data_IF_089551692835
#
_entry.id   IF_089551692835
#
_cell.length_a   1.000
_cell.length_b   1.000
_cell.length_c   1.000
_cell.angle_alpha   90.00
_cell.angle_beta   90.00
_cell.angle_gamma   90.00
#
_symmetry.space_group_name_H-M   'P 1'
#
loop_
_entity.id
_entity.type
_entity.pdbx_description
1 polymer ?
#
# COMPACT_ATOMS: atom_id res chain seq x y z
N UNK A 1 27.41 -11.18 7.01
CA UNK A 1 27.64 -12.47 6.06
C UNK A 1 26.40 -12.79 5.65
N UNK A 2 26.43 -12.88 4.44
CA UNK A 2 24.90 -13.16 3.38
C UNK A 2 24.93 -14.26 3.41
N UNK A 3 23.99 -15.01 4.08
CA UNK A 3 23.44 -16.64 3.82
C UNK A 3 23.73 -16.71 2.44
N UNK A 4 24.10 -17.46 1.83
CA UNK A 4 24.15 -18.44 0.57
C UNK A 4 23.82 -19.76 0.76
N UNK A 5 23.26 -20.33 -0.48
CA UNK A 5 22.84 -21.79 0.10
C UNK A 5 22.95 -22.20 -1.86
N UNK A 6 23.65 -23.42 -1.49
CA UNK A 6 24.07 -24.01 -2.88
C UNK A 6 22.37 -24.77 -3.59
N UNK A 7 22.00 -24.47 -4.48
CA UNK A 7 21.07 -24.66 -5.19
C UNK A 7 21.10 -25.93 -6.38
N UNK A 8 22.16 -26.10 -6.55
CA UNK A 8 22.48 -27.11 -7.72
C UNK A 8 24.05 -27.00 -8.03
N UNK A 9 24.48 -28.18 -8.37
CA UNK A 9 26.10 -27.78 -8.72
C UNK A 9 26.26 -26.66 -9.76
N UNK A 10 27.36 -25.87 -8.58
CA UNK A 10 27.54 -24.46 -9.26
C UNK A 10 26.83 -23.74 -9.19
N UNK A 11 25.54 -23.26 -8.91
CA UNK A 11 24.60 -22.43 -8.52
C UNK A 11 23.66 -22.33 -7.22
N UNK A 12 24.48 -20.69 -6.76
CA UNK A 12 24.16 -20.21 -5.81
C UNK A 12 23.03 -19.52 -5.55
N UNK A 13 21.85 -19.42 -4.37
CA UNK A 13 21.22 -18.30 -4.09
C UNK A 13 21.27 -18.26 -2.85
N UNK A 14 20.86 -16.47 -2.09
CA UNK A 14 20.82 -15.91 -1.26
C UNK A 14 19.49 -16.59 -0.49
N UNK A 15 19.83 -17.13 1.02
CA UNK A 15 18.45 -16.97 1.27
C UNK A 15 17.48 -15.89 1.84
N UNK A 16 16.32 -15.60 1.96
CA UNK A 16 15.82 -14.67 1.92
C UNK A 16 14.08 -14.94 3.03
N UNK A 17 13.66 -13.96 3.61
CA UNK A 17 12.92 -14.37 4.74
C UNK A 17 11.10 -13.18 4.43
N UNK A 18 10.59 -13.89 4.84
CA UNK A 18 9.16 -13.15 4.38
C UNK A 18 8.99 -13.00 6.65
N UNK A 19 7.85 -12.08 6.57
CA UNK A 19 7.60 -11.38 7.57
C UNK A 19 7.26 -12.55 8.90
N UNK A 20 6.46 -13.59 8.36
CA UNK A 20 6.16 -14.63 8.85
C UNK A 20 7.57 -15.60 9.39
N UNK A 21 7.85 -15.61 9.26
CA UNK A 21 9.48 -16.14 9.30
C UNK A 21 10.40 -15.68 10.22
N UNK A 22 10.03 -14.39 11.01
CA UNK A 22 10.69 -14.01 12.18
C UNK A 22 9.59 -13.27 12.94
N UNK A 23 10.17 -13.46 14.59
CA UNK A 23 9.44 -13.29 15.52
C UNK A 23 10.21 -12.26 16.41
N UNK A 24 9.84 -11.13 17.01
CA UNK A 24 9.88 -10.07 17.36
C UNK A 24 10.22 -10.74 19.40
N UNK A 25 11.44 -10.14 19.67
CA UNK A 25 11.84 -10.27 21.41
C UNK A 25 11.35 -9.77 22.22
N UNK A 26 10.96 -10.31 23.40
CA UNK A 26 10.27 -9.11 24.38
C UNK A 26 11.42 -9.12 25.14
N UNK A 27 11.51 -8.05 26.07
CA UNK A 27 12.51 -7.61 27.06
C UNK A 27 12.12 -7.71 28.23
N UNK A 28 12.63 -7.80 29.17
CA UNK A 28 12.52 -7.99 30.94
C UNK A 28 11.86 -7.01 31.33
N UNK A 29 12.25 -5.46 30.71
CA UNK A 29 11.78 -4.43 31.22
C UNK A 29 10.17 -3.81 29.62
N UNK A 30 9.63 -3.72 30.67
CA UNK A 30 8.37 -2.97 29.68
C UNK A 30 7.94 -1.99 30.03
N UNK A 31 6.96 -1.61 28.97
CA UNK A 31 6.38 0.40 29.46
C UNK A 31 5.25 0.29 29.15
N UNK A 32 4.23 1.50 29.50
CA UNK A 32 3.68 1.54 29.58
C UNK A 32 2.75 2.09 27.82
N UNK A 33 2.16 0.75 27.23
CA UNK A 33 1.14 1.32 25.74
C UNK A 33 0.91 2.89 25.68
N UNK A 34 0.42 3.92 26.65
CA UNK A 34 0.30 5.31 26.72
C UNK A 34 1.35 5.61 27.06
N UNK A 35 2.75 5.42 27.24
CA UNK A 35 4.06 6.39 27.14
C UNK A 35 4.28 5.91 25.79
N UNK A 36 3.83 5.32 24.99
CA UNK A 36 4.20 4.97 23.12
C UNK A 36 3.86 5.44 21.84
N UNK A 37 5.06 6.68 21.78
CA UNK A 37 4.74 7.45 20.50
C UNK A 37 4.74 6.97 19.42
N UNK A 38 3.72 6.77 18.40
CA UNK A 38 3.70 6.04 16.92
C UNK A 38 3.53 6.84 16.29
N UNK A 39 4.43 8.37 16.27
CA UNK A 39 3.89 9.10 14.96
C UNK A 39 5.31 9.17 14.33
N UNK A 40 5.24 9.73 12.88
CA UNK A 40 5.55 9.40 11.68
C UNK A 40 5.90 11.00 10.99
N UNK A 41 7.17 11.04 10.99
CA UNK A 41 7.61 12.20 10.59
C UNK A 41 7.72 11.94 9.26
N UNK A 42 7.60 12.95 8.05
CA UNK A 42 8.39 12.68 6.86
C UNK A 42 8.15 14.45 5.92
N UNK A 43 9.57 14.62 5.70
CA UNK A 43 9.92 16.16 5.38
C UNK A 43 9.06 16.92 6.54
N UNK A 44 8.14 18.01 6.31
CA UNK A 44 7.48 19.02 7.09
C UNK A 44 6.16 18.25 7.42
N UNK A 45 6.01 17.34 7.26
CA UNK A 45 4.58 16.78 7.37
C UNK A 45 4.57 15.33 8.70
N UNK A 46 3.68 15.03 9.51
CA UNK A 46 3.87 14.71 10.76
C UNK A 46 1.96 13.64 10.42
N UNK A 47 2.32 12.20 10.74
CA UNK A 47 1.07 11.58 11.16
C UNK A 47 1.35 10.90 12.47
N UNK A 48 0.20 10.83 13.12
CA UNK A 48 -0.04 10.16 14.25
C UNK A 48 0.33 8.62 14.80
N UNK A 49 0.08 8.27 13.54
CA UNK A 49 0.19 6.69 13.06
C UNK A 49 1.09 6.43 11.43
N UNK A 50 2.23 5.70 12.08
CA UNK A 50 2.91 5.28 10.72
C UNK A 50 2.17 4.42 9.86
N UNK A 51 0.73 4.67 9.42
CA UNK A 51 -0.39 3.82 8.71
C UNK A 51 -0.41 5.05 7.17
N UNK A 52 -0.32 4.20 6.17
CA UNK A 52 -0.35 4.64 4.56
C UNK A 52 -1.13 3.93 4.23
N UNK A 53 -2.44 4.18 3.76
CA UNK A 53 -3.04 3.37 2.64
C UNK A 53 -3.02 3.59 1.26
N UNK A 54 -3.06 2.42 0.75
CA UNK A 54 -2.20 1.55 -0.66
C UNK A 54 -3.44 2.61 -1.18
N UNK A 55 -2.83 2.92 -2.76
CA UNK A 55 -3.55 3.72 -3.68
C UNK A 55 -4.12 3.30 -4.54
N UNK A 56 -5.21 2.54 -4.14
CA UNK A 56 -5.99 1.56 -4.99
C UNK A 56 -7.45 2.22 -5.37
N UNK A 57 -8.23 1.92 -6.00
CA UNK A 57 -9.58 2.48 -6.39
C UNK A 57 -10.61 1.62 -5.34
N UNK A 58 -9.45 0.05 -5.21
CA UNK A 58 -10.84 -0.24 -3.66
C UNK A 58 -10.79 0.05 -2.37
N UNK A 59 -9.99 0.90 -2.45
CA UNK A 59 -10.31 1.63 -1.10
C UNK A 59 -10.14 3.53 -1.39
N UNK A 60 -9.50 3.88 -1.81
CA UNK A 60 -8.88 5.03 -1.74
C UNK A 60 -9.85 6.09 -2.80
N UNK A 61 -11.22 6.14 -2.13
CA UNK A 61 -12.21 7.30 -2.70
C UNK A 61 -11.56 8.55 -1.36
N UNK A 62 -12.10 9.37 -2.13
CA UNK A 62 -11.99 10.88 -1.34
C UNK A 62 -12.54 11.35 0.02
N UNK A 63 -13.36 10.05 -0.15
CA UNK A 63 -14.17 10.15 1.33
C UNK A 63 -13.29 8.80 2.39
N UNK A 64 -12.53 8.34 2.07
CA UNK A 64 -11.97 7.23 2.65
C UNK A 64 -10.87 8.01 3.03
N UNK A 65 -9.86 8.40 1.64
CA UNK A 65 -8.51 9.03 1.94
C UNK A 65 -8.53 10.49 3.11
N UNK A 66 -9.66 10.96 3.38
CA UNK A 66 -10.00 11.61 4.29
C UNK A 66 -10.41 11.47 5.53
N UNK A 67 -11.30 10.64 5.81
CA UNK A 67 -10.96 9.31 7.07
C UNK A 67 -10.04 9.22 7.23
N UNK A 68 -8.89 8.80 6.83
CA UNK A 68 -7.45 7.84 6.54
C UNK A 68 -6.90 8.93 7.59
N UNK A 69 -6.75 9.90 7.11
CA UNK A 69 -6.18 11.35 7.42
C UNK A 69 -6.85 11.73 8.64
N UNK A 70 -7.94 11.34 9.07
CA UNK A 70 -8.72 12.43 10.30
C UNK A 70 -8.43 10.88 11.41
N UNK A 71 -8.14 9.75 11.39
CA UNK A 71 -7.96 8.49 12.07
C UNK A 71 -6.35 8.51 12.27
N UNK A 72 -5.40 9.73 12.02
CA UNK A 72 -3.98 10.08 11.96
C UNK A 72 -3.12 9.32 11.08
N UNK A 73 -3.45 8.91 10.17
CA UNK A 73 -2.28 8.12 9.31
C UNK A 73 -2.52 8.85 7.70
N UNK A 74 -2.16 8.09 7.13
CA UNK A 74 -2.07 8.83 5.57
C UNK A 74 -3.09 8.00 4.26
N UNK A 75 -3.44 8.90 3.88
CA UNK A 75 -4.57 8.31 2.80
C UNK A 75 -3.84 8.57 1.46
N UNK A 76 -3.60 8.15 0.10
CA UNK A 76 -3.24 8.37 -0.93
C UNK A 76 -4.03 7.67 -1.94
N UNK A 77 -4.30 8.93 -2.66
CA UNK A 77 -4.88 9.10 -4.33
C UNK A 77 -4.38 8.21 -5.41
N UNK A 78 -5.02 7.44 -6.11
CA UNK A 78 -4.43 6.97 -7.48
C UNK A 78 -4.67 7.61 -8.59
N UNK A 79 -4.22 8.71 -9.03
CA UNK A 79 -4.05 9.82 -10.33
C UNK A 79 -4.56 9.19 -11.29
N UNK A 80 -4.48 7.45 -11.44
CA UNK A 80 -4.76 7.46 -12.11
C UNK A 80 -6.05 6.18 -12.26
N UNK A 81 -6.38 6.13 -11.32
CA UNK A 81 -8.10 5.25 -10.89
C UNK A 81 -9.06 5.76 -11.59
N UNK A 82 -10.27 5.22 -11.45
CA UNK A 82 -11.62 5.25 -11.74
C UNK A 82 -11.92 6.50 -11.39
N UNK A 83 -11.77 7.09 -10.21
CA UNK A 83 -12.16 8.07 -9.89
C UNK A 83 -11.62 9.73 -10.89
N UNK A 84 -10.79 9.22 -11.47
CA UNK A 84 -10.51 10.71 -12.40
C UNK A 84 -10.96 10.39 -14.14
N UNK A 85 -11.82 9.03 -14.03
CA UNK A 85 -12.39 8.62 -15.64
C UNK A 85 -13.80 8.63 -14.84
N UNK A 86 -14.59 8.29 -14.36
CA UNK A 86 -16.04 8.27 -13.58
C UNK A 86 -16.63 9.28 -12.78
N UNK A 87 -17.58 10.24 -13.52
CA UNK A 87 -18.13 11.03 -12.36
C UNK A 87 -19.11 10.08 -11.68
N UNK A 88 -19.62 9.15 -11.67
CA UNK A 88 -20.18 7.93 -10.81
C UNK A 88 -19.30 6.82 -10.38
N UNK A 89 -18.29 7.54 -9.38
CA UNK A 89 -17.21 6.88 -8.64
C UNK A 89 -18.08 5.26 -8.65
N UNK A 90 -19.16 5.25 -7.67
CA UNK A 90 -19.63 4.71 -6.86
C UNK A 90 -20.40 3.22 -7.70
N UNK A 91 -21.22 3.78 -8.89
CA UNK A 91 -21.51 3.12 -9.75
C UNK A 91 -20.65 2.36 -10.49
N UNK A 92 -19.31 2.71 -10.92
CA UNK A 92 -17.98 2.17 -10.98
C UNK A 92 -17.43 0.98 -10.43
N UNK A 93 -17.50 1.02 -9.52
CA UNK A 93 -17.55 0.26 -8.38
C UNK A 93 -18.09 -1.27 -8.61
N UNK A 94 -19.05 -0.24 -8.13
CA UNK A 94 -20.31 -1.61 -7.87
C UNK A 94 -20.28 -2.68 -9.34
N UNK A 95 -20.34 -1.80 -10.37
CA UNK A 95 -20.24 -3.09 -11.38
C UNK A 95 -19.23 -3.78 -11.54
N UNK A 96 -17.64 -3.65 -10.93
CA UNK A 96 -16.74 -4.71 -10.77
C UNK A 96 -16.98 -5.56 -9.72
N UNK A 97 -17.81 -4.95 -8.32
CA UNK A 97 -17.77 -5.91 -7.43
C UNK A 97 -18.77 -6.58 -7.52
N UNK A 98 -20.02 -6.44 -8.33
CA UNK A 98 -20.75 -7.24 -8.41
C UNK A 98 -20.28 -8.31 -9.90
N UNK A 99 -19.65 -7.57 -10.85
CA UNK A 99 -19.24 -9.11 -11.72
C UNK A 99 -18.45 -10.08 -10.84
N UNK A 100 -17.59 -9.97 -9.98
CA UNK A 100 -17.06 -10.53 -8.94
C UNK A 100 -18.24 -11.50 -8.13
N UNK A 101 -18.90 -10.96 -7.62
CA UNK A 101 -20.11 -11.51 -6.96
C UNK A 101 -20.62 -12.77 -8.09
N UNK A 102 -20.78 -12.23 -9.40
CA UNK A 102 -21.18 -13.25 -9.82
C UNK A 102 -20.63 -14.32 -10.50
N UNK A 103 -19.18 -14.14 -10.30
CA UNK A 103 -17.95 -15.05 -10.86
C UNK A 103 -18.52 -15.74 -9.58
N UNK A 104 -17.69 -15.63 -8.23
CA UNK A 104 -17.55 -16.45 -7.30
C UNK A 104 -19.00 -17.43 -7.24
N UNK A 105 -20.20 -17.34 -7.58
CA UNK A 105 -21.26 -17.70 -8.09
C UNK A 105 -21.17 -19.14 -8.77
N UNK A 106 -20.70 -19.10 -10.12
CA UNK A 106 -20.29 -19.28 -11.21
C UNK A 106 -19.06 -20.33 -11.05
N UNK A 107 -18.49 -20.08 -9.85
CA UNK A 107 -16.85 -20.67 -10.02
C UNK A 107 -17.45 -22.36 -9.18
N UNK A 108 -18.47 -22.69 -8.55
CA UNK A 108 -18.90 -24.22 -8.46
C UNK A 108 -19.22 -25.03 -9.88
N UNK A 109 -19.07 -24.05 -11.18
CA UNK A 109 -19.39 -24.71 -12.48
C UNK A 109 -17.27 -24.15 -13.18
N UNK A 110 -16.86 -24.99 -13.50
CA UNK A 110 -15.02 -24.61 -13.92
C UNK A 110 -14.79 -24.10 -15.18
N UNK A 111 -13.94 -22.88 -14.89
CA UNK A 111 -13.59 -22.14 -16.39
C UNK A 111 -14.24 -20.82 -16.50
N UNK A 112 -15.11 -20.01 -15.25
CA UNK A 112 -15.21 -19.27 -16.08
C UNK A 112 -14.21 -18.08 -16.12
N UNK A 113 -13.82 -17.45 -17.00
CA UNK A 113 -13.34 -15.82 -17.29
C UNK A 113 -13.44 -14.75 -16.12
N UNK A 114 -11.95 -14.48 -15.67
CA UNK A 114 -12.32 -13.55 -14.21
C UNK A 114 -13.07 -11.81 -14.97
N UNK A 115 -14.70 -12.08 -14.92
CA UNK A 115 -15.21 -10.86 -15.43
C UNK A 115 -15.62 -10.20 -15.04
N UNK A 116 -14.66 -9.90 -13.30
CA UNK A 116 -14.92 -8.77 -12.77
C UNK A 116 -13.49 -7.88 -12.94
N UNK A 117 -12.03 -9.09 -13.83
CA UNK A 117 -10.78 -8.40 -13.89
C UNK A 117 -11.18 -7.88 -15.81
N UNK A 118 -11.97 -8.18 -16.58
CA UNK A 118 -12.19 -7.22 -17.37
C UNK A 118 -13.23 -6.29 -17.73
N UNK A 119 -14.33 -6.33 -16.43
CA UNK A 119 -15.24 -5.10 -15.88
C UNK A 119 -14.39 -4.08 -16.22
N UNK A 120 -12.62 -4.27 -14.68
CA UNK A 120 -12.06 -3.39 -14.28
C UNK A 120 -11.12 -2.61 -15.32
N UNK A 121 -10.83 -3.55 -16.55
CA UNK A 121 -10.06 -2.97 -17.73
C UNK A 121 -11.26 -2.43 -18.56
N UNK A 122 -12.23 -2.62 -18.90
CA UNK A 122 -13.49 -1.54 -19.80
C UNK A 122 -13.60 -0.63 -19.22
N UNK A 123 -13.10 -0.60 -17.61
CA UNK A 123 -13.71 1.04 -16.72
C UNK A 123 -12.53 1.86 -16.98
N UNK A 124 -11.31 1.21 -16.74
CA UNK A 124 -9.98 1.64 -17.25
C UNK A 124 -9.63 2.15 -18.96
N UNK A 125 -10.73 1.62 -19.71
CA UNK A 125 -10.07 1.94 -20.86
C UNK A 125 -10.78 3.79 -21.46
N UNK A 126 -11.22 4.11 -19.88
CA UNK A 126 -11.94 5.64 -20.55
C UNK A 126 -11.00 6.32 -19.79
N UNK A 127 -10.61 7.54 -21.34
CA UNK A 127 -9.99 8.68 -20.76
C UNK A 127 -9.63 9.35 -19.39
N UNK A 128 -8.44 9.47 -18.72
CA UNK A 128 -8.58 10.55 -17.94
C UNK A 128 -9.11 11.90 -17.94
N UNK A 129 -10.30 12.78 -17.02
CA UNK A 129 -9.94 13.54 -17.26
C UNK A 129 -9.08 14.26 -15.88
N UNK A 130 -8.72 15.39 -16.79
CA UNK A 130 -7.76 16.30 -15.26
C UNK A 130 -8.49 17.69 -14.85
N UNK A 131 -9.75 17.66 -15.29
CA UNK A 131 -10.36 18.34 -14.27
C UNK A 131 -11.30 17.91 -13.60
N UNK A 132 -12.02 16.29 -13.44
CA UNK A 132 -12.62 15.52 -12.67
C UNK A 132 -11.28 15.08 -11.64
N UNK A 133 -10.01 14.50 -11.95
CA UNK A 133 -9.53 14.61 -10.94
C UNK A 133 -8.77 15.74 -10.11
N UNK A 134 -8.85 16.68 -10.48
CA UNK A 134 -8.25 18.12 -9.86
C UNK A 134 -9.86 18.51 -8.78
N UNK A 135 -10.68 18.20 -9.32
CA UNK A 135 -12.03 18.27 -8.43
C UNK A 135 -11.45 17.54 -7.42
N UNK A 136 -11.61 15.91 -6.87
CA UNK A 136 -11.70 14.96 -6.85
C UNK A 136 -10.47 15.14 -5.73
N UNK A 137 -9.38 15.77 -5.93
CA UNK A 137 -7.83 15.93 -5.06
C UNK A 137 -8.11 17.29 -4.42
N UNK A 138 -8.94 18.22 -4.98
CA UNK A 138 -9.57 19.17 -4.07
C UNK A 138 -10.43 19.02 -2.71
N UNK A 139 -11.25 17.82 -3.23
CA UNK A 139 -11.89 17.65 -2.27
C UNK A 139 -11.21 16.98 -0.84
N UNK A 140 -10.52 16.70 -1.01
CA UNK A 140 -9.28 15.90 -0.07
C UNK A 140 -8.88 17.40 0.64
N UNK A 141 -7.99 18.17 -0.19
CA UNK A 141 -7.15 19.50 0.52
C UNK A 141 -8.43 20.20 1.04
N UNK A 142 -9.19 20.55 0.86
CA UNK A 142 -10.26 21.38 1.58
C UNK A 142 -11.03 20.74 2.73
N UNK A 143 -10.66 19.43 2.79
CA UNK A 143 -10.91 18.96 3.93
C UNK A 143 -10.17 19.17 5.23
N UNK A 144 -8.52 19.55 5.00
CA UNK A 144 -7.37 20.08 5.54
C UNK A 144 -6.89 19.01 5.98
N UNK A 145 -7.16 17.71 5.66
CA UNK A 145 -5.68 16.38 5.99
C UNK A 145 -4.82 16.74 4.92
N UNK A 146 -3.48 16.21 5.05
CA UNK A 146 -2.24 16.18 3.99
C UNK A 146 -3.02 14.93 2.27
N UNK A 147 -2.66 15.95 1.45
CA UNK A 147 -2.89 15.20 0.12
C UNK A 147 -1.55 14.61 -0.37
N UNK A 148 -1.85 13.29 -0.71
CA UNK A 148 -0.72 12.78 -1.10
C UNK A 148 -1.78 11.86 -2.27
N UNK A 149 -1.06 12.16 -3.47
CA UNK A 149 -1.05 11.40 -4.81
C UNK A 149 0.12 10.59 -5.33
N UNK A 150 -0.62 9.10 -5.75
CA UNK A 150 0.14 8.15 -6.55
C UNK A 150 0.01 8.85 -8.06
N UNK A 151 1.26 8.62 -8.74
CA UNK A 151 1.55 8.73 -10.39
C UNK A 151 2.56 7.18 -10.47
N UNK A 152 2.35 6.86 -12.02
CA UNK A 152 3.17 5.57 -12.64
C UNK A 152 4.26 6.46 -12.94
N UNK A 153 5.65 5.60 -13.20
CA UNK A 153 6.37 6.55 -13.80
C UNK A 153 6.15 6.58 -15.15
N UNK A 154 5.52 6.03 -15.65
CA UNK A 154 5.52 6.11 -17.06
C UNK A 154 4.48 7.53 -16.93
N UNK A 155 3.62 7.78 -16.51
CA UNK A 155 2.62 9.06 -16.44
C UNK A 155 3.04 10.68 -15.86
N UNK A 156 4.01 10.12 -14.68
CA UNK A 156 4.96 11.06 -13.72
C UNK A 156 4.78 12.48 -14.21
N UNK A 157 5.28 12.83 -15.79
CA UNK A 157 5.96 13.65 -16.15
C UNK A 157 4.50 14.34 -16.61
N UNK A 158 3.05 13.51 -16.75
CA UNK A 158 2.41 14.64 -17.60
C UNK A 158 1.15 14.64 -16.50
N UNK A 159 1.40 13.62 -15.29
CA UNK A 159 0.53 14.08 -14.35
C UNK A 159 1.01 15.01 -12.90
N UNK A 160 2.43 14.75 -12.29
CA UNK A 160 2.52 15.27 -11.38
C UNK A 160 2.28 16.72 -11.26
N UNK A 161 2.62 17.46 -12.49
CA UNK A 161 1.87 19.11 -12.34
C UNK A 161 0.61 19.63 -12.13
N UNK A 162 0.01 18.11 -13.12
CA UNK A 162 -1.53 18.50 -12.54
C UNK A 162 -2.03 18.14 -11.22
N UNK A 163 -2.06 17.17 -10.36
CA UNK A 163 -1.60 17.00 -9.11
C UNK A 163 -1.31 17.71 -8.25
N UNK A 164 -0.21 18.44 -8.29
CA UNK A 164 0.46 19.21 -7.78
C UNK A 164 -0.38 20.82 -7.81
N UNK A 165 -0.74 21.10 -8.71
CA UNK A 165 -1.49 22.37 -9.00
C UNK A 165 -2.82 22.52 -8.27
N UNK A 166 -3.84 21.42 -8.14
CA UNK A 166 -4.65 20.67 -8.00
C UNK A 166 -4.20 20.18 -6.04
N UNK A 167 -3.40 20.27 -5.89
CA UNK A 167 -3.42 20.72 -3.84
C UNK A 167 -2.80 19.40 -3.62
N UNK A 168 -1.60 18.47 -4.30
CA UNK A 168 -1.12 17.61 -4.08
C UNK A 168 0.52 17.84 -3.23
N UNK A 169 0.64 17.23 -1.95
CA UNK A 169 1.50 17.88 -0.92
C UNK A 169 2.24 16.66 -1.21
N UNK A 170 2.26 15.69 -1.06
CA UNK A 170 2.82 14.41 -1.40
C UNK A 170 2.86 14.07 -2.35
N UNK A 171 3.64 13.57 -3.09
CA UNK A 171 3.83 12.98 -4.26
C UNK A 171 4.35 11.38 -4.27
N UNK A 172 3.76 10.31 -4.87
CA UNK A 172 4.36 8.91 -4.75
C UNK A 172 4.46 8.64 -6.42
N UNK A 173 5.85 7.95 -6.56
CA UNK A 173 5.78 7.60 -7.71
C UNK A 173 6.03 6.53 -7.43
N UNK A 174 4.86 5.68 -8.01
CA UNK A 174 4.90 4.11 -7.63
C UNK A 174 4.56 3.12 -8.72
N UNK A 175 5.12 2.32 -9.28
CA UNK A 175 4.71 1.25 -9.67
C UNK A 175 5.15 -0.12 -9.40
N UNK A 176 4.47 -1.36 -9.56
CA UNK A 176 5.21 -2.40 -8.58
C UNK A 176 6.12 -2.87 -9.04
N UNK A 177 7.02 -2.92 -9.73
CA UNK A 177 8.83 -2.85 -9.47
C UNK A 177 9.29 -1.45 -10.42
N UNK A 178 10.15 -0.72 -9.98
CA UNK A 178 11.03 0.24 -10.44
C UNK A 178 12.27 0.33 -10.73
N UNK A 179 12.74 0.26 -12.15
CA UNK A 179 13.61 0.40 -12.25
C UNK A 179 14.74 1.12 -11.65
N UNK A 180 15.96 1.23 -11.15
CA UNK A 180 16.96 2.15 -10.83
C UNK A 180 17.28 2.75 -12.26
N UNK A 181 17.61 2.42 -13.28
CA UNK A 181 17.55 2.91 -15.34
C UNK A 181 16.25 2.39 -15.71
N UNK A 182 15.93 2.84 -16.59
CA UNK A 182 14.85 2.12 -17.72
C UNK A 182 15.94 2.63 -18.81
N UNK A 183 16.43 1.54 -19.49
CA UNK A 183 16.81 1.77 -20.59
C UNK A 183 15.95 1.28 -22.42
N UNK A 184 15.75 2.29 -23.07
CA UNK A 184 15.28 2.15 -23.75
C UNK A 184 15.47 2.72 -25.21
N UNK A 185 15.44 1.71 -26.32
CA UNK A 185 15.49 2.51 -28.00
C UNK A 185 14.31 3.13 -28.29
N UNK A 186 15.02 4.55 -28.50
CA UNK A 186 13.91 5.83 -29.34
C UNK A 186 13.19 6.22 -28.47
N UNK A 187 13.30 6.54 -26.96
CA UNK A 187 12.29 7.04 -26.34
C UNK A 187 13.36 7.79 -25.04
N UNK A 188 13.08 8.81 -24.36
CA UNK A 188 13.71 9.29 -23.24
C UNK A 188 13.07 8.94 -22.20
N UNK A 189 13.53 7.86 -21.56
CA UNK A 189 13.48 7.51 -20.31
C UNK A 189 12.69 8.38 -19.09
N UNK A 190 12.38 8.39 -17.82
CA UNK A 190 12.02 9.37 -17.03
C UNK A 190 13.48 9.37 -15.70
N UNK A 191 14.26 10.65 -16.04
CA UNK A 191 15.72 10.83 -15.23
C UNK A 191 14.91 10.77 -13.89
N UNK A 192 14.70 9.74 -13.14
CA UNK A 192 14.30 10.44 -11.69
C UNK A 192 15.26 11.37 -11.14
N UNK A 193 15.55 11.67 -11.03
CA UNK A 193 16.95 12.33 -10.57
C UNK A 193 16.75 13.93 -10.65
N UNK A 194 16.64 14.12 -12.01
CA UNK A 194 16.59 15.58 -12.11
C UNK A 194 14.80 15.97 -12.34
N UNK A 195 14.15 14.79 -12.36
CA UNK A 195 12.39 15.12 -11.93
C UNK A 195 12.40 15.75 -10.74
N UNK A 196 12.49 14.63 -9.40
CA UNK A 196 12.33 14.60 -8.21
C UNK A 196 12.99 16.14 -7.85
N UNK A 197 14.13 16.50 -8.37
CA UNK A 197 14.86 17.84 -8.74
C UNK A 197 14.12 19.38 -8.94
N UNK A 198 13.01 18.85 -9.89
CA UNK A 198 12.53 20.02 -10.19
C UNK A 198 11.51 19.97 -9.56
N UNK A 199 10.92 19.36 -8.42
CA UNK A 199 9.51 19.29 -8.04
C UNK A 199 9.51 19.98 -6.41
N UNK A 200 8.95 20.77 -5.64
CA UNK A 200 8.67 21.65 -5.04
C UNK A 200 8.36 20.79 -3.40
N UNK A 201 7.33 19.49 -3.94
CA UNK A 201 6.89 18.57 -3.28
C UNK A 201 7.61 17.58 -2.78
N UNK A 202 7.95 16.84 -1.76
CA UNK A 202 8.40 15.70 -1.10
C UNK A 202 8.13 14.41 -1.68
N UNK A 203 9.09 13.53 -2.83
CA UNK A 203 8.61 12.46 -3.61
C UNK A 203 8.84 11.01 -2.45
N UNK A 204 8.00 10.16 -2.56
CA UNK A 204 8.30 8.87 -1.88
C UNK A 204 8.28 8.03 -3.46
N UNK A 205 9.30 7.03 -3.76
CA UNK A 205 9.45 6.44 -5.40
C UNK A 205 9.20 5.30 -4.58
N UNK A 206 8.90 3.95 -5.29
CA UNK A 206 8.76 2.29 -5.15
C UNK A 206 7.89 1.97 -6.28
N UNK A 207 7.89 0.68 -6.01
CA UNK A 207 8.17 -0.74 -5.13
C UNK A 207 9.60 -0.82 -5.38
N UNK A 208 10.69 -0.68 -4.57
CA UNK A 208 12.13 -1.97 -4.40
C UNK A 208 12.34 -3.52 -4.14
N UNK A 209 12.63 -3.94 -4.63
CA UNK A 209 13.21 -5.04 -4.08
C UNK A 209 14.52 -5.63 -3.17
N UNK A 210 15.44 -4.58 -3.58
CA UNK A 210 16.72 -4.30 -3.27
C UNK A 210 17.64 -4.10 -2.64
N UNK A 211 18.41 -3.94 -2.17
CA UNK A 211 19.55 -2.92 -1.79
C UNK A 211 19.91 -1.60 -2.68
N UNK A 212 20.32 -2.29 -3.66
CA UNK A 212 20.83 -1.42 -4.84
C UNK A 212 19.84 -0.60 -5.58
N UNK A 213 18.88 -1.07 -6.23
CA UNK A 213 18.10 0.15 -6.57
C UNK A 213 17.38 1.17 -5.61
N UNK A 214 17.27 0.46 -4.29
CA UNK A 214 16.84 1.55 -2.74
C UNK A 214 17.89 2.78 -2.55
N UNK A 215 18.94 2.15 -2.72
CA UNK A 215 20.49 3.18 -2.83
C UNK A 215 20.21 4.15 -3.91
N UNK A 216 19.98 3.72 -4.91
CA UNK A 216 20.25 4.44 -5.99
C UNK A 216 19.10 5.42 -5.57
N UNK A 217 17.46 4.78 -5.16
CA UNK A 217 16.53 5.76 -5.17
C UNK A 217 16.76 6.88 -4.03
N UNK A 218 17.52 6.83 -3.26
CA UNK A 218 17.43 7.65 -2.24
C UNK A 218 19.03 8.62 -2.85
N UNK A 219 19.87 8.23 -3.54
CA UNK A 219 20.57 9.36 -4.26
C UNK A 219 20.31 10.07 -5.44
N UNK A 220 18.59 9.72 -6.15
CA UNK A 220 17.89 10.34 -6.60
C UNK A 220 17.14 11.79 -6.09
N UNK A 221 17.19 11.67 -4.80
CA UNK A 221 16.42 12.69 -3.94
C UNK A 221 15.44 12.19 -3.37
N UNK A 222 15.01 11.28 -3.18
CA UNK A 222 13.63 10.48 -2.69
C UNK A 222 13.72 10.64 -1.15
N UNK A 223 11.94 11.41 -0.79
CA UNK A 223 12.19 11.83 0.76
C UNK A 223 11.83 10.32 1.34
N UNK A 224 11.42 9.56 0.49
CA UNK A 224 11.22 7.94 1.17
C UNK A 224 11.08 6.88 0.19
N UNK A 225 11.16 5.69 0.59
CA UNK A 225 11.01 4.54 -0.82
C UNK A 225 10.19 3.58 -0.50
N UNK A 226 9.27 3.33 -1.18
CA UNK A 226 8.06 2.13 -0.86
C UNK A 226 9.30 0.69 -1.26
N UNK A 227 9.03 -0.33 -0.16
CA UNK A 227 9.52 -1.24 -0.34
C UNK A 227 8.43 -2.61 -0.35
N UNK A 228 8.81 -3.42 -1.44
CA UNK A 228 7.99 -4.24 -1.98
C UNK A 228 7.04 -3.97 -3.24
N UNK A 229 5.59 -4.79 -3.66
CA UNK A 229 4.86 -4.83 -4.73
C UNK A 229 3.47 -4.70 -3.92
N UNK A 230 2.74 -5.14 -2.67
CA UNK A 230 1.62 -5.14 -1.83
C UNK A 230 1.03 -6.41 -2.35
N UNK A 231 0.15 -6.52 -2.77
CA UNK A 231 -0.87 -7.69 -3.10
C UNK A 231 -0.70 -8.48 -4.36
N UNK A 232 0.35 -8.89 -5.12
CA UNK A 232 0.40 -9.12 -6.33
C UNK A 232 0.11 -10.36 -6.49
N UNK A 233 0.01 -10.96 -8.12
CA UNK A 233 0.42 -12.15 -8.91
C UNK A 233 1.51 -12.10 -10.06
N UNK A 234 2.41 -11.33 -9.27
CA UNK A 234 4.26 -11.52 -10.00
C UNK A 234 4.78 -12.58 -9.55
N UNK A 235 4.66 -13.26 -8.31
CA UNK A 235 5.25 -14.70 -7.61
C UNK A 235 4.85 -15.63 -9.07
N UNK A 236 3.74 -15.81 -9.47
CA UNK A 236 3.13 -16.50 -10.17
C UNK A 236 3.33 -16.17 -11.49
N UNK A 237 3.08 -14.89 -12.40
CA UNK A 237 3.08 -14.53 -13.88
C UNK A 237 4.65 -14.31 -14.03
N UNK A 238 5.51 -13.70 -13.14
CA UNK A 238 7.04 -13.22 -13.62
C UNK A 238 7.87 -13.98 -12.63
N UNK A 239 7.66 -14.70 -11.98
CA UNK A 239 8.76 -15.24 -10.89
C UNK A 239 9.07 -14.06 -10.07
N UNK A 240 8.75 -13.40 -9.62
CA UNK A 240 9.57 -12.31 -8.78
C UNK A 240 8.50 -12.29 -7.71
N UNK A 241 9.14 -12.41 -6.54
CA UNK A 241 8.70 -12.37 -5.14
C UNK A 241 9.20 -11.28 -4.77
N UNK A 242 8.17 -10.62 -3.40
CA UNK A 242 8.92 -10.35 -1.77
C UNK A 242 8.99 -10.83 -1.03
N UNK A 243 10.26 -10.57 -0.48
CA UNK A 243 10.52 -11.62 1.03
C UNK A 243 10.74 -10.23 1.41
N UNK A 244 9.89 -9.82 2.33
CA UNK A 244 9.54 -8.80 2.89
C UNK A 244 10.37 -8.13 3.95
N UNK A 245 10.52 -9.37 4.89
CA UNK A 245 11.55 -9.19 5.91
C UNK A 245 13.21 -9.15 5.61
N UNK A 246 13.31 -9.61 4.47
CA UNK A 246 14.76 -9.43 3.80
C UNK A 246 15.15 -8.22 2.89
N UNK A 247 13.91 -7.73 2.51
CA UNK A 247 13.78 -6.50 1.78
C UNK A 247 14.08 -5.29 2.22
N UNK A 248 13.38 -4.70 3.32
CA UNK A 248 13.05 -3.86 4.40
C UNK A 248 14.56 -4.11 5.04
N UNK A 249 14.85 -5.09 5.37
CA UNK A 249 16.38 -5.11 6.23
C UNK A 249 17.67 -4.65 5.20
N UNK A 250 17.28 -4.69 4.31
CA UNK A 250 18.12 -4.30 2.96
C UNK A 250 18.08 -2.64 2.77
N UNK A 251 17.06 -2.55 2.69
CA UNK A 251 16.37 -1.10 2.11
C UNK A 251 17.16 -0.47 3.39
N UNK A 252 16.89 -0.47 4.62
CA UNK A 252 17.28 -0.17 5.59
C UNK A 252 18.52 -0.17 6.17
N UNK A 253 19.39 -0.79 5.32
CA UNK A 253 21.18 -1.31 5.35
C UNK A 253 21.35 -0.15 3.97
N UNK A 254 20.73 0.48 3.14
CA UNK A 254 20.99 1.42 1.76
C UNK A 254 20.78 2.59 2.75
N UNK A 255 19.48 3.02 3.04
CA UNK A 255 19.81 4.05 4.67
C UNK A 255 20.88 4.37 5.40
N UNK A 256 21.14 3.33 5.97
CA UNK A 256 22.21 4.05 6.25
C UNK A 256 23.84 4.61 5.98
N UNK A 257 23.79 3.56 4.73
CA UNK A 257 24.85 3.67 3.59
C UNK A 257 24.73 5.57 3.30
N UNK A 258 23.33 5.75 2.98
CA UNK A 258 23.14 6.95 2.55
C UNK A 258 23.10 7.97 3.48
N UNK A 259 22.63 7.62 4.36
CA UNK A 259 23.20 8.68 5.16
C UNK A 259 24.41 8.76 6.05
N UNK A 260 25.38 8.31 6.37
CA UNK A 260 27.11 8.29 6.19
C UNK A 260 27.31 8.71 5.12
N UNK A 261 26.80 8.49 3.62
CA UNK A 261 27.36 9.74 2.57
C UNK A 261 26.85 10.83 2.58
N UNK A 262 25.66 11.28 3.12
CA UNK A 262 24.99 12.87 3.17
C UNK A 262 25.12 13.37 4.39
N UNK A 263 26.20 12.82 5.07
CA UNK A 263 26.40 13.22 6.73
C UNK A 263 24.90 14.03 7.35
N UNK A 264 23.61 12.81 6.81
CA UNK A 264 22.74 13.06 7.83
C UNK A 264 21.24 13.35 7.31
N UNK A 265 21.32 12.90 5.81
CA UNK A 265 20.22 12.71 5.26
C UNK A 265 19.18 11.83 5.65
N UNK A 266 18.28 11.93 6.26
CA UNK A 266 17.73 10.57 6.13
C UNK A 266 16.03 10.36 5.65
N UNK A 267 16.01 9.16 4.87
CA UNK A 267 15.03 8.86 3.73
C UNK A 267 14.52 7.76 4.28
N UNK A 268 12.91 7.66 4.27
CA UNK A 268 12.22 6.87 4.78
C UNK A 268 11.82 5.45 4.21
N UNK A 269 11.63 4.70 4.82
CA UNK A 269 11.11 3.25 4.34
C UNK A 269 9.64 3.29 4.64
N UNK A 270 8.93 2.87 4.39
CA UNK A 270 7.17 2.31 4.00
C UNK A 270 7.21 1.01 3.34
N UNK A 271 6.67 -0.03 3.96
CA UNK A 271 6.86 -1.32 3.52
C UNK A 271 5.77 -1.54 2.92
N UNK A 272 5.57 -2.23 2.06
CA UNK A 272 4.20 -2.64 0.88
C UNK A 272 4.00 -3.83 0.68
N UNK A 273 3.36 -4.36 1.42
CA UNK A 273 3.01 -6.28 1.36
C UNK A 273 3.68 -6.90 2.29
N UNK A 274 2.67 -8.19 2.57
CA UNK A 274 2.95 -8.83 3.33
C UNK A 274 1.92 -8.84 5.17
N UNK A 275 1.67 -7.50 4.54
CA UNK A 275 0.95 -7.04 6.02
C UNK A 275 -0.53 -7.08 6.84
N UNK A 276 -1.05 -7.81 7.06
CA UNK A 276 -2.91 -8.32 7.20
C UNK A 276 -2.44 -8.06 8.63
N UNK A 277 -1.94 -7.70 10.06
CA UNK A 277 -2.25 -7.62 11.58
C UNK A 277 -1.60 -6.65 11.90
N UNK A 278 -1.68 -5.89 13.30
CA UNK A 278 -0.66 -5.19 13.94
C UNK A 278 0.44 -6.45 14.41
N UNK A 279 0.72 -6.89 14.16
CA UNK A 279 2.42 -8.19 14.60
C UNK A 279 2.82 -8.29 12.95
N UNK A 280 2.17 -7.78 12.05
CA UNK A 280 3.12 -7.56 10.64
C UNK A 280 3.62 -6.42 10.40
N UNK A 281 2.98 -5.24 11.20
CA UNK A 281 2.88 -4.27 11.24
C UNK A 281 4.49 -3.69 12.17
N UNK A 282 4.78 -4.33 13.00
CA UNK A 282 5.39 -4.43 14.07
C UNK A 282 6.87 -5.21 13.64
N UNK A 283 6.27 -6.80 12.64
CA UNK A 283 7.19 -6.54 12.13
C UNK A 283 7.95 -6.20 11.16
N UNK A 284 7.47 -5.53 10.50
CA UNK A 284 8.28 -4.67 9.34
C UNK A 284 9.30 -3.24 10.15
N UNK A 285 7.98 -2.84 11.03
CA UNK A 285 9.34 -1.77 11.90
C UNK A 285 10.63 -2.59 12.65
N UNK A 286 10.21 -3.82 12.85
CA UNK A 286 11.30 -4.22 13.69
C UNK A 286 12.38 -4.79 12.47
N UNK A 287 12.33 -4.71 11.50
CA UNK A 287 13.03 -5.24 10.47
C UNK A 287 14.08 -3.75 9.59
N UNK A 288 13.39 -2.30 10.36
CA UNK A 288 13.55 -1.35 9.51
C UNK A 288 12.73 -0.04 8.96
N UNK A 289 11.43 -0.60 8.62
CA UNK A 289 10.42 0.14 8.01
C UNK A 289 10.02 1.99 9.33
N UNK A 290 10.12 3.08 8.98
CA UNK A 290 9.49 3.92 9.11
C UNK A 290 7.86 3.72 9.31
N UNK A 291 7.00 3.44 8.23
CA UNK A 291 5.29 3.18 8.12
C UNK A 291 5.68 1.93 7.12
N UNK A 292 4.19 2.19 7.24
CA UNK A 292 3.31 0.59 6.49
C UNK A 292 2.49 0.74 5.80
N UNK A 293 2.47 0.46 4.34
CA UNK A 293 1.23 1.04 3.05
C UNK A 293 0.81 -0.34 3.42
N UNK A 294 -0.76 -0.13 3.82
CA UNK A 294 -1.96 -1.12 4.16
C UNK A 294 -2.70 -1.18 3.18
N UNK A 295 -3.38 -2.15 2.48
CA UNK A 295 -4.12 -2.75 1.26
C UNK A 295 -5.39 -3.59 1.93
N UNK A 296 -5.02 -4.63 1.74
CA UNK A 296 -6.53 -5.54 2.33
C UNK A 296 -6.53 -5.82 3.43
N UNK A 297 -5.65 -5.39 5.27
CA UNK A 297 -5.64 -4.76 6.14
C UNK A 297 -7.23 -3.77 6.14
N UNK A 298 -7.23 -3.02 5.30
CA UNK A 298 -8.30 -1.69 5.19
C UNK A 298 -9.21 -2.11 4.41
N UNK A 299 -9.61 -2.87 3.66
CA UNK A 299 -10.42 -3.48 2.53
C UNK A 299 -11.95 -3.48 3.34
N UNK A 300 -11.84 -4.13 4.55
CA UNK A 300 -13.10 -4.49 5.15
C UNK A 300 -14.01 -3.29 5.51
N UNK A 301 -13.04 -1.87 5.52
CA UNK A 301 -13.27 -1.18 6.10
C UNK A 301 -14.90 -0.30 5.58
N UNK A 302 -16.01 0.46 6.40
CA UNK A 302 -17.26 0.75 5.78
C UNK A 302 -17.22 1.84 4.96
N UNK A 303 -15.98 2.55 5.16
CA UNK A 303 -15.55 3.48 4.41
C UNK A 303 -15.31 3.01 3.11
N UNK A 304 -14.23 2.19 2.94
CA UNK A 304 -13.26 1.60 1.53
C UNK A 304 -14.63 1.48 0.41
N UNK A 305 -14.02 2.20 -0.84
CA UNK A 305 -14.94 2.20 -1.77
C UNK A 305 -15.59 0.91 -2.00
N UNK A 306 -14.25 -0.39 -2.25
CA UNK A 306 -14.14 -1.76 -2.77
C UNK A 306 -15.92 -2.60 -2.03
N UNK A 307 -16.01 -2.17 -1.29
CA UNK A 307 -17.25 -2.72 0.16
C UNK A 307 -16.44 -3.96 0.63
N UNK A 308 -15.55 -4.55 0.83
CA UNK A 308 -14.70 -5.28 1.46
C UNK A 308 -13.77 -6.35 0.46
N UNK A 309 -14.15 -5.96 -0.57
CA UNK A 309 -13.03 -6.59 -1.94
C UNK A 309 -11.80 -5.47 -2.04
N UNK A 310 -10.96 -6.01 -2.44
CA UNK A 310 -9.81 -5.38 -2.89
C UNK A 310 -9.16 -5.86 -4.14
N UNK A 311 -8.74 -4.99 -4.93
CA UNK A 311 -7.68 -5.05 -5.93
C UNK A 311 -6.15 -4.11 -6.30
N UNK A 312 -5.53 -4.11 -7.14
CA UNK A 312 -4.61 -3.49 -7.23
C UNK A 312 -4.96 -2.66 -8.55
N UNK A 313 -3.53 -1.00 -8.70
CA UNK A 313 -3.79 -0.46 -10.35
C UNK A 313 -3.69 -1.55 -10.96
N UNK A 314 -2.61 -2.95 -10.93
CA UNK A 314 -1.86 -3.61 -11.96
C UNK A 314 -3.05 -4.12 -12.42
N UNK A 315 -3.95 -4.97 -11.32
CA UNK A 315 -5.37 -5.96 -11.84
C UNK A 315 -5.79 -5.42 -13.09
N UNK A 316 -6.06 -3.56 -12.99
CA UNK A 316 -6.66 -2.85 -14.46
C UNK A 316 -5.78 -3.11 -16.27
N UNK A 317 -4.46 -3.80 -15.59
CA UNK A 317 -3.58 -3.27 -17.15
C UNK A 317 -4.21 -4.21 -17.97
N UNK A 318 -4.11 -3.70 -19.20
CA UNK A 318 -5.29 -3.97 -19.94
C UNK A 318 -4.44 -5.49 -21.19
N UNK A 319 -3.30 -5.92 -20.70
CA UNK A 319 -3.03 -7.21 -21.34
C UNK A 319 -2.35 -7.85 -20.60
N UNK A 320 -2.06 -7.36 -19.55
CA UNK A 320 -1.20 -8.31 -18.43
C UNK A 320 -1.46 -8.28 -17.00
N UNK A 321 -2.86 -7.74 -16.90
CA UNK A 321 -3.29 -8.35 -15.41
C UNK A 321 -2.24 -8.79 -14.56
N UNK A 322 -1.29 -8.04 -13.16
CA UNK A 322 -1.01 -8.89 -12.02
C UNK A 322 -1.39 -8.52 -10.63
N UNK A 323 -2.19 -8.84 -10.53
CA UNK A 323 -3.53 -8.91 -9.67
C UNK A 323 -5.05 -9.17 -9.65
N UNK A 324 -5.31 -9.89 -8.64
CA UNK A 324 -6.44 -10.15 -8.38
C UNK A 324 -7.86 -9.86 -7.73
N UNK A 325 -8.93 -9.60 -7.75
CA UNK A 325 -9.83 -9.21 -7.11
C UNK A 325 -10.72 -10.00 -5.87
N UNK A 326 -10.13 -9.71 -4.69
CA UNK A 326 -10.51 -10.93 -3.99
C UNK A 326 -11.58 -10.29 -2.60
N UNK A 327 -11.87 -10.58 -1.67
CA UNK A 327 -12.83 -10.30 -1.16
C UNK A 327 -12.21 -10.31 0.35
N UNK A 328 -12.00 -9.19 0.84
CA UNK A 328 -11.27 -9.43 2.52
C UNK A 328 -12.23 -9.33 3.62
N UNK A 329 -13.74 -8.67 3.26
CA UNK A 329 -14.97 -8.58 4.05
C UNK A 329 -15.56 -9.75 4.78
N UNK A 330 -16.78 -9.72 5.17
CA UNK A 330 -17.40 -10.69 5.71
C UNK A 330 -17.91 -11.32 4.61
N UNK A 331 -18.08 -12.68 4.76
CA UNK A 331 -18.66 -13.63 3.60
C UNK A 331 -19.72 -13.93 3.87
N UNK A 332 -21.06 -12.67 3.42
CA UNK A 332 -22.21 -12.95 3.20
C UNK A 332 -22.41 -14.47 2.29
N UNK A 333 -22.82 -15.21 2.35
CA UNK A 333 -23.81 -16.27 1.41
C UNK A 333 -25.25 -15.89 1.42
N UNK A 334 -25.64 -15.00 -0.32
CA UNK A 334 -26.97 -14.36 -0.68
C UNK A 334 -27.48 -15.83 -1.37
N UNK A 335 -28.87 -15.76 -1.00
CA UNK A 335 -29.58 -16.68 -1.81
C UNK A 335 -30.34 -16.10 -3.36
N UNK A 336 -29.83 -15.41 -3.54
CA UNK A 336 -30.66 -14.53 -4.39
C UNK A 336 -29.97 -14.08 -5.91
N UNK A 337 -30.34 -14.19 -7.32
CA UNK A 337 -29.61 -13.58 -8.46
C UNK A 337 -29.57 -11.90 -8.06
N UNK A 338 -28.43 -11.09 -9.04
CA UNK A 338 -28.15 -10.56 -8.87
C UNK A 338 -28.26 -9.85 -10.45
N UNK A 339 -29.06 -10.20 -10.88
CA UNK A 339 -29.53 -9.63 -12.54
C UNK A 339 -29.97 -8.66 -12.55
N UNK A 340 -30.80 -8.11 -11.45
CA UNK A 340 -31.22 -6.82 -11.43
C UNK A 340 -30.43 -5.59 -10.43
N UNK A 341 -30.41 -4.54 -10.94
CA UNK A 341 -29.47 -2.99 -10.21
C UNK A 341 -29.93 -3.10 -9.27
N UNK A 342 -31.14 -2.75 -9.05
CA UNK A 342 -31.71 -2.69 -7.59
C UNK A 342 -31.30 -3.63 -6.55
N UNK A 343 -31.01 -5.21 -7.29
CA UNK A 343 -30.95 -6.05 -6.05
C UNK A 343 -29.42 -5.87 -5.81
N UNK A 344 -28.34 -5.83 -6.76
CA UNK A 344 -26.80 -5.29 -6.77
C UNK A 344 -27.04 -4.17 -5.57
N UNK A 345 -27.64 -2.93 -5.55
CA UNK A 345 -27.25 -1.76 -4.81
C UNK A 345 -27.80 -2.29 -3.37
N UNK A 346 -29.10 -3.07 -3.29
CA UNK A 346 -29.58 -3.68 -1.70
C UNK A 346 -28.14 -4.09 -1.50
N UNK A 347 -27.53 -5.42 -2.06
CA UNK A 347 -26.55 -6.46 -1.51
C UNK A 347 -25.13 -5.37 -1.49
N UNK A 348 -24.73 -4.16 -1.93
CA UNK A 348 -23.91 -3.39 -1.63
C UNK A 348 -23.92 -2.98 -0.34
N UNK A 349 -25.46 -2.21 -0.26
CA UNK A 349 -25.75 -1.79 0.95
C UNK A 349 -25.38 -2.62 2.27
N UNK A 350 -25.78 -3.59 2.26
CA UNK A 350 -25.82 -4.76 3.17
C UNK A 350 -24.20 -5.18 3.44
N UNK A 351 -23.26 -5.25 2.31
CA UNK A 351 -22.11 -5.27 2.70
C UNK A 351 -21.17 -4.23 3.31
N UNK A 352 -21.79 -3.20 3.16
CA UNK A 352 -20.80 -1.94 4.14
C UNK A 352 -21.43 -1.62 5.01
N UNK A 353 -22.91 -1.84 5.49
CA UNK A 353 -23.76 -2.17 7.10
C UNK A 353 -23.01 -3.21 7.81
N UNK A 354 -22.68 -3.92 7.33
CA UNK A 354 -21.91 -5.17 7.90
C UNK A 354 -20.81 -5.38 8.19
N UNK A 355 -20.09 -4.17 7.66
CA UNK A 355 -18.69 -3.59 7.92
C UNK A 355 -17.89 -3.01 9.29
N UNK A 356 -16.87 -3.22 9.57
CA UNK A 356 -16.03 -2.28 10.57
C UNK A 356 -15.88 -0.58 10.07
N UNK A 357 -15.66 0.15 10.80
CA UNK A 357 -15.09 1.49 10.82
C UNK A 357 -13.78 1.22 10.69
N UNK A 358 -12.97 2.34 9.65
CA UNK A 358 -12.06 2.76 9.75
C UNK A 358 -10.98 2.96 10.84
N UNK A 359 -12.40 3.32 11.71
CA UNK A 359 -11.56 4.17 13.00
C UNK A 359 -11.49 2.40 14.29
N UNK A 360 -12.18 2.00 14.18
CA UNK A 360 -12.30 0.68 14.46
C UNK A 360 -11.29 -0.54 14.04
N UNK A 361 -10.93 -0.40 12.91
CA UNK A 361 -9.87 -1.03 12.50
C UNK A 361 -8.22 -0.90 12.72
N UNK A 362 -8.59 0.75 13.04
CA UNK A 362 -7.02 1.13 12.84
C UNK A 362 -6.91 1.53 14.69
N UNK A 363 -8.08 2.02 15.60
CA UNK A 363 -7.97 2.32 16.52
C UNK A 363 -8.62 1.45 17.57
N UNK A 364 -10.11 0.69 17.26
CA UNK A 364 -10.46 -0.18 18.09
C UNK A 364 -11.93 -0.19 18.15
N UNK A 365 -12.92 -0.28 18.94
CA UNK A 365 -12.79 -1.79 19.66
C UNK A 365 -12.51 -2.72 19.00
N UNK A 366 -11.31 -3.66 19.07
CA UNK A 366 -11.25 -5.24 18.26
C UNK A 366 -12.05 -6.28 18.99
N UNK A 367 -12.92 -6.81 18.13
CA UNK A 367 -13.35 -8.14 17.83
C UNK A 367 -12.56 -9.22 17.10
N UNK A 368 -11.21 -8.37 15.99
CA UNK A 368 -10.92 -9.87 15.54
C UNK A 368 -9.71 -10.26 16.70
N UNK A 369 -10.18 -11.77 17.08
CA UNK A 369 -8.69 -12.56 17.58
C UNK A 369 -7.38 -12.08 16.96
N UNK A 370 -7.74 -12.17 15.79
CA UNK A 370 -5.94 -12.36 15.09
C UNK A 370 -5.60 -10.85 14.87
N UNK A 371 -5.46 -10.28 15.50
CA UNK A 371 -5.24 -8.52 15.40
C UNK A 371 -4.95 -7.62 14.04
N UNK A 372 -6.18 -8.08 13.43
CA UNK A 372 -6.68 -7.05 12.09
C UNK A 372 -7.64 -5.78 12.66
N UNK A 373 -8.00 -5.60 13.79
CA UNK A 373 -8.61 -4.63 14.32
C UNK A 373 -7.61 -4.06 15.16
N UNK A 374 -7.54 -2.75 15.51
CA UNK A 374 -6.52 -1.87 16.62
C UNK A 374 -5.46 -1.99 16.13
N UNK A 375 -5.38 -1.88 15.48
CA UNK A 375 -3.75 -2.34 14.44
C UNK A 375 -2.76 -1.14 15.11
N UNK A 376 -2.93 0.01 15.27
CA UNK A 376 -2.02 1.05 16.11
C UNK A 376 -2.13 1.13 17.70
N UNK A 377 -2.62 0.66 18.10
CA UNK A 377 -2.84 0.27 19.49
C UNK A 377 -2.29 -1.29 19.52
N UNK A 378 -2.26 -1.92 18.64
CA UNK A 378 -1.11 -3.44 18.54
C UNK A 378 -0.45 -3.07 18.52
N UNK A 379 0.58 -2.17 17.39
CA UNK A 379 1.51 -1.72 17.48
C UNK A 379 2.32 -1.32 18.66
N UNK A 380 1.17 0.20 19.21
CA UNK A 380 1.91 0.56 20.47
C UNK A 380 2.27 -0.53 21.75
N UNK A 381 1.23 -1.94 21.75
CA UNK A 381 1.22 -2.86 22.59
C UNK A 381 2.41 -3.62 22.30
N UNK A 382 3.03 -4.02 21.46
CA UNK A 382 4.34 -4.53 21.14
C UNK A 382 5.75 -4.05 21.34
N UNK A 383 5.30 -2.48 21.15
CA UNK A 383 6.73 -1.46 21.32
C UNK A 383 6.78 -1.79 23.01
N UNK A 384 5.79 -1.45 23.57
CA UNK A 384 5.34 -1.49 25.08
C UNK A 384 5.81 -2.83 25.50
N UNK A 385 5.45 -4.11 25.47
CA UNK A 385 6.09 -4.90 25.56
C UNK A 385 7.73 -5.49 25.12
N UNK A 386 8.25 -4.88 24.05
CA UNK A 386 9.58 -4.40 23.77
C UNK A 386 10.56 -3.30 24.51
N UNK A 387 9.56 -2.67 25.69
CA UNK A 387 10.13 -1.83 26.66
C UNK A 387 10.64 -0.86 25.55
N UNK A 388 10.36 -0.02 24.21
CA UNK A 388 10.80 0.51 23.79
C UNK A 388 9.42 1.67 23.81
N UNK A 389 9.83 3.29 23.45
CA UNK A 389 8.49 4.23 23.26
C UNK A 389 8.23 4.98 21.97
N UNK A 390 9.16 4.97 20.98
CA UNK A 390 9.30 5.59 20.11
C UNK A 390 9.85 4.01 18.58
N UNK A 391 9.34 4.81 17.36
CA UNK A 391 9.32 3.68 16.51
C UNK A 391 11.18 3.75 15.98
N UNK A 392 11.72 4.63 16.12
CA UNK A 392 13.09 4.86 15.81
C UNK A 392 13.54 3.74 16.22
N UNK A 393 13.51 3.94 17.78
CA UNK A 393 14.16 3.16 18.99
C UNK A 393 13.85 1.92 18.92
N UNK A 394 12.60 1.46 17.77
CA UNK A 394 12.11 -0.18 18.04
C UNK A 394 12.52 -1.06 16.69
N UNK A 395 12.49 -0.04 16.04
CA UNK A 395 13.47 -1.02 14.99
C UNK A 395 14.85 -1.39 15.19
N UNK A 396 15.16 -0.96 16.91
CA UNK A 396 16.45 -2.05 17.21
C UNK A 396 16.40 -3.19 18.28
N UNK A 397 15.02 -3.88 17.68
CA UNK A 397 14.10 -4.79 18.76
C UNK A 397 15.16 -6.11 17.89
N UNK A 398 15.28 -6.86 19.26
CA UNK A 398 15.89 -8.29 18.96
C UNK A 398 14.54 -8.94 18.17
N UNK A 399 15.14 -9.56 16.75
CA UNK A 399 14.67 -10.63 16.22
C UNK A 399 14.76 -12.54 16.36
N UNK A 400 13.86 -12.56 16.17
CA UNK A 400 14.53 -13.83 15.90
C UNK A 400 13.66 -15.12 14.51
N UNK A 401 15.13 -15.94 13.73
CA UNK A 401 14.09 -16.59 12.66
C UNK A 401 13.54 -17.44 13.12
N UNK A 402 12.43 -17.97 13.03
CA UNK A 402 11.75 -18.89 12.82
C UNK A 402 11.90 -20.49 11.97
N UNK A 403 12.53 -21.35 11.79
CA UNK A 403 12.86 -22.26 10.96
C UNK A 403 11.72 -23.30 10.68
#
# INVERSE_FOLDING_TARGET
>A
MRDYVEIGLGREARRAYDLDDISIVPKRRTRSSKDVDTSWHIDAYTFDIPLVSHPTDALASPEFVIEMGKQGGLGVINAEGLWGRHADLDGAIAKVVTARLNTDRAKEASSAEDNAVKTLQELHAAPLDHDLLSERIAQVRDSGVTVAVRVSPQHARELAPVVIKAGAEILFIQGEIISAEHVQEGGEPLNLKEFIGSLDVPVIAGGVADYSTALHLMRSGAAGIIVGQGVTTSDSALAIRSHMATQIADAAAARREYLDETEGRYVHIIADGGVKTSGDIARSVACGADAVMLGPALAPAAEAAGYGYYWQAQTAHPRFPRGVIESFGNSFSFGWGLDDADAAHTVLEQLRAGSPSLETILHGPSTSTWGGHNLAGGLRRVMAKCGYTDIKSFQKVSITVMR
#
